data_IF_705414938724
#
_entry.id   IF_705414938724
#
_cell.length_a   1.000
_cell.length_b   1.000
_cell.length_c   1.000
_cell.angle_alpha   90.00
_cell.angle_beta   90.00
_cell.angle_gamma   90.00
#
_symmetry.space_group_name_H-M   'P 1'
#
loop_
_entity.id
_entity.type
_entity.pdbx_description
1 polymer ?
#
# COMPACT_ATOMS: atom_id res chain seq x y z
N UNK A 1 13.90 63.47 -10.63
CA UNK A 1 14.89 62.81 -10.48
C UNK A 1 14.00 61.61 -10.09
N UNK A 2 13.63 60.54 -10.85
CA UNK A 2 13.34 59.46 -10.10
C UNK A 2 14.94 58.69 -10.08
N UNK A 3 14.79 58.33 -9.26
CA UNK A 3 16.10 56.42 -9.04
C UNK A 3 15.84 55.47 -9.27
N UNK A 4 16.07 54.53 -10.49
CA UNK A 4 15.76 53.32 -10.89
C UNK A 4 16.41 52.43 -10.16
N UNK A 5 17.09 51.65 -8.92
CA UNK A 5 17.53 51.19 -8.46
C UNK A 5 17.31 49.84 -7.86
N UNK A 6 17.09 48.46 -8.20
CA UNK A 6 17.82 47.60 -7.58
C UNK A 6 16.78 46.15 -8.31
N UNK A 7 17.51 45.67 -9.80
CA UNK A 7 16.92 44.66 -9.82
C UNK A 7 18.21 43.71 -8.71
N UNK A 8 17.24 42.56 -8.35
CA UNK A 8 17.61 41.40 -7.12
C UNK A 8 17.70 40.39 -8.60
N UNK A 9 19.79 40.60 -8.36
CA UNK A 9 20.13 39.54 -9.58
C UNK A 9 19.57 37.69 -8.85
N UNK A 10 18.79 37.31 -9.32
CA UNK A 10 18.29 35.68 -9.14
C UNK A 10 19.54 34.87 -9.12
N UNK A 11 20.03 34.40 -8.26
CA UNK A 11 21.64 33.57 -8.20
C UNK A 11 20.84 31.79 -8.75
N UNK A 12 20.97 31.60 -10.22
CA UNK A 12 20.54 30.17 -10.10
C UNK A 12 21.05 29.12 -9.21
N UNK A 13 20.29 28.13 -8.53
CA UNK A 13 20.84 27.48 -7.93
C UNK A 13 21.77 26.44 -8.48
N UNK A 14 23.04 25.35 -8.27
CA UNK A 14 23.88 24.73 -9.06
C UNK A 14 23.28 23.35 -9.31
N UNK A 15 23.10 22.68 -10.89
CA UNK A 15 22.40 22.10 -11.29
C UNK A 15 22.50 20.57 -10.14
N UNK A 16 23.94 20.58 -9.85
CA UNK A 16 23.69 19.41 -8.52
C UNK A 16 22.46 19.55 -7.47
N UNK A 17 22.01 20.82 -7.25
CA UNK A 17 21.30 21.66 -5.87
C UNK A 17 19.85 20.76 -6.93
N UNK A 18 19.39 20.97 -7.45
CA UNK A 18 18.03 20.58 -7.91
C UNK A 18 18.16 18.91 -8.18
N UNK A 19 19.32 18.28 -8.72
CA UNK A 19 18.93 17.13 -8.76
C UNK A 19 18.78 16.44 -7.16
N UNK A 20 19.63 16.73 -6.15
CA UNK A 20 19.37 16.12 -4.97
C UNK A 20 18.07 16.39 -4.50
N UNK A 21 17.63 17.66 -4.99
CA UNK A 21 16.00 17.94 -4.49
C UNK A 21 14.89 17.11 -5.16
N UNK A 22 15.33 16.56 -6.27
CA UNK A 22 14.14 16.10 -6.70
C UNK A 22 14.39 14.46 -6.22
N UNK A 23 15.74 14.14 -6.04
CA UNK A 23 15.73 12.78 -5.55
C UNK A 23 15.38 12.49 -3.89
N UNK A 24 15.21 13.57 -3.22
CA UNK A 24 14.40 13.39 -1.98
C UNK A 24 13.09 13.74 -1.85
N UNK A 25 12.66 14.42 -2.65
CA UNK A 25 10.78 14.69 -3.18
C UNK A 25 10.44 12.88 -4.01
N UNK A 26 11.08 12.42 -5.06
CA UNK A 26 10.97 11.33 -5.17
C UNK A 26 10.51 10.37 -4.01
N UNK A 27 11.45 10.32 -2.32
CA UNK A 27 11.56 9.44 -1.51
C UNK A 27 10.32 9.97 -0.72
N UNK A 28 9.81 11.23 -0.96
CA UNK A 28 8.91 11.62 -0.05
C UNK A 28 7.25 11.20 -0.19
N UNK A 29 7.15 10.48 -1.34
CA UNK A 29 6.01 10.31 -2.42
C UNK A 29 5.27 8.60 -2.40
N UNK A 30 6.26 7.69 -1.38
CA UNK A 30 6.00 6.35 -1.07
C UNK A 30 4.89 6.24 -0.20
N UNK A 31 3.74 6.28 -0.70
CA UNK A 31 2.68 5.65 0.27
C UNK A 31 2.92 4.53 1.79
N UNK A 32 3.10 4.57 2.71
CA UNK A 32 3.87 3.95 3.93
C UNK A 32 4.02 2.66 3.53
N UNK A 33 5.09 2.41 2.71
CA UNK A 33 5.33 1.21 2.72
C UNK A 33 6.10 0.56 3.64
N UNK A 34 5.15 -0.91 4.46
CA UNK A 34 6.09 -1.38 5.51
C UNK A 34 6.79 -2.50 5.18
N UNK A 35 8.01 -2.52 5.74
CA UNK A 35 9.11 -3.41 5.92
C UNK A 35 9.24 -4.42 6.83
N UNK A 36 9.06 -5.69 6.65
CA UNK A 36 10.06 -6.36 7.58
C UNK A 36 10.70 -7.03 7.25
N UNK A 37 11.47 -7.83 7.97
CA UNK A 37 12.85 -8.96 7.65
C UNK A 37 12.86 -9.86 8.79
N UNK A 38 12.60 -10.85 8.57
CA UNK A 38 12.75 -12.06 9.54
C UNK A 38 13.19 -13.32 8.34
N UNK A 39 14.41 -14.72 9.40
CA UNK A 39 14.36 -15.32 8.71
C UNK A 39 14.96 -15.61 7.55
N UNK A 40 15.38 -14.35 7.07
CA UNK A 40 16.89 -14.47 5.97
C UNK A 40 15.60 -13.79 4.73
N UNK A 41 14.40 -13.25 5.08
CA UNK A 41 13.60 -13.33 4.21
C UNK A 41 13.05 -10.95 4.08
N UNK A 42 12.84 -10.51 3.26
CA UNK A 42 12.67 -9.07 3.45
C UNK A 42 11.19 -9.10 2.55
N UNK A 43 9.39 -8.21 3.39
CA UNK A 43 8.83 -8.62 2.74
C UNK A 43 8.49 -6.92 3.01
N UNK A 44 7.89 -6.55 2.08
CA UNK A 44 7.58 -4.94 1.45
C UNK A 44 6.07 -4.82 1.46
N UNK A 45 5.21 -4.48 2.13
CA UNK A 45 3.98 -4.12 1.20
C UNK A 45 3.56 -2.34 1.23
N UNK A 46 2.80 -2.70 0.38
CA UNK A 46 2.09 -1.37 -0.15
C UNK A 46 0.74 -0.99 -0.33
N UNK A 47 0.07 -0.56 -0.77
CA UNK A 47 -0.99 -0.62 -0.78
C UNK A 47 -1.34 0.30 -2.44
N UNK A 48 -1.77 -0.35 -3.61
CA UNK A 48 -1.76 -0.07 -4.69
C UNK A 48 -3.08 0.94 -5.33
N UNK A 49 -3.28 1.48 -6.05
CA UNK A 49 -4.50 1.42 -6.95
C UNK A 49 -5.01 1.07 -8.25
N UNK A 50 -5.57 -0.06 -8.51
CA UNK A 50 -5.73 -0.57 -9.37
C UNK A 50 -6.82 -0.41 -10.57
N UNK A 51 -7.70 0.59 -9.93
CA UNK A 51 -9.08 0.77 -10.72
C UNK A 51 -9.00 2.40 -10.09
N UNK A 52 -9.32 3.48 -10.75
CA UNK A 52 -9.65 4.81 -10.40
C UNK A 52 -10.94 4.94 -10.72
N UNK A 53 -12.15 5.58 -10.76
CA UNK A 53 -13.20 6.02 -11.32
C UNK A 53 -13.94 6.97 -10.37
N UNK A 54 -12.99 8.05 -9.77
CA UNK A 54 -13.40 9.19 -9.26
C UNK A 54 -13.88 9.97 -9.93
N UNK A 55 -15.09 10.57 -9.18
CA UNK A 55 -16.45 11.64 -9.67
C UNK A 55 -16.12 13.02 -9.17
N UNK A 56 -15.91 14.15 -10.46
CA UNK A 56 -15.99 15.54 -9.46
C UNK A 56 -17.00 15.63 -9.12
N UNK A 57 -17.02 16.28 -7.50
CA UNK A 57 -18.18 16.44 -7.32
C UNK A 57 -18.58 17.95 -7.48
N UNK A 58 -19.95 18.91 -7.15
CA UNK A 58 -20.00 19.76 -7.44
C UNK A 58 -19.92 20.73 -6.00
N UNK A 59 -19.21 21.23 -5.49
CA UNK A 59 -18.56 22.44 -4.92
C UNK A 59 -18.75 21.81 -3.94
N UNK A 60 -19.79 21.47 -2.85
CA UNK A 60 -19.73 21.46 -1.11
C UNK A 60 -19.33 20.10 -1.16
N UNK A 61 -19.34 19.41 -1.91
CA UNK A 61 -19.03 17.70 -0.83
C UNK A 61 -17.95 17.05 -1.70
N UNK A 62 -17.03 18.04 -2.45
CA UNK A 62 -15.44 17.46 -2.89
C UNK A 62 -15.86 16.39 -3.98
N UNK A 63 -14.86 15.79 -4.58
CA UNK A 63 -14.80 14.54 -5.34
C UNK A 63 -14.98 13.34 -4.85
N UNK A 64 -16.10 12.66 -5.42
CA UNK A 64 -17.01 11.25 -4.86
C UNK A 64 -15.36 10.66 -5.19
N UNK A 65 -14.92 9.40 -4.67
CA UNK A 65 -13.73 8.20 -4.65
C UNK A 65 -14.58 7.18 -4.95
N UNK A 66 -13.93 6.68 -5.77
CA UNK A 66 -14.60 5.08 -6.20
C UNK A 66 -13.28 4.08 -6.77
N UNK A 67 -13.03 3.80 -6.16
CA UNK A 67 -11.62 2.98 -6.33
C UNK A 67 -11.32 1.79 -5.68
N UNK A 68 -11.11 0.93 -6.53
CA UNK A 68 -10.41 -0.67 -6.65
C UNK A 68 -8.96 -0.56 -5.89
N UNK A 69 -8.69 -0.65 -4.57
CA UNK A 69 -6.98 -0.84 -3.61
C UNK A 69 -6.71 -2.33 -3.98
N UNK A 70 -5.88 -2.26 -4.03
CA UNK A 70 -4.82 -3.70 -3.87
C UNK A 70 -3.77 -3.81 -2.83
N UNK A 71 -3.11 -5.28 -2.55
CA UNK A 71 -2.08 -4.80 -2.02
C UNK A 71 -0.59 -5.67 -2.94
N UNK A 72 0.44 -4.46 -2.96
CA UNK A 72 1.18 -5.36 -3.87
C UNK A 72 2.30 -5.58 -2.44
N UNK A 73 3.03 -6.96 -2.55
CA UNK A 73 3.65 -7.91 -1.73
C UNK A 73 5.29 -8.22 -2.06
N UNK A 74 6.14 -6.84 -2.04
CA UNK A 74 7.44 -7.46 -2.61
C UNK A 74 8.65 -8.34 -1.81
N UNK A 75 8.84 -9.67 -1.82
CA UNK A 75 9.61 -10.45 -1.40
C UNK A 75 10.52 -10.63 -1.40
N UNK A 76 11.94 -10.53 -1.06
CA UNK A 76 13.43 -10.84 -1.24
C UNK A 76 13.98 -11.78 -0.04
N UNK A 77 14.41 -12.44 -0.94
CA UNK A 77 15.30 -13.59 -0.30
C UNK A 77 16.68 -12.67 0.02
N UNK A 78 16.78 -12.72 0.94
CA UNK A 78 18.55 -12.23 1.93
C UNK A 78 19.32 -13.39 2.02
N UNK A 79 19.11 -14.58 2.03
CA UNK A 79 19.91 -15.54 2.42
C UNK A 79 20.77 -15.72 1.24
N UNK A 80 21.57 -16.54 1.47
CA UNK A 80 22.76 -17.48 0.50
C UNK A 80 22.27 -18.59 -0.32
N UNK A 81 21.35 -18.98 0.75
CA UNK A 81 20.55 -20.45 -0.09
C UNK A 81 19.13 -20.08 -0.55
N UNK A 82 19.02 -20.78 -1.15
CA UNK A 82 17.67 -20.71 -2.11
C UNK A 82 16.51 -20.90 -1.22
N UNK A 83 15.68 -19.86 -1.31
CA UNK A 83 14.03 -20.32 -0.10
C UNK A 83 13.23 -21.19 -1.39
N UNK A 84 12.65 -22.31 -0.45
CA UNK A 84 11.80 -23.30 -1.18
C UNK A 84 10.14 -22.74 -1.33
N UNK A 85 9.65 -23.31 -2.35
CA UNK A 85 8.62 -22.59 -2.44
C UNK A 85 7.57 -22.80 -1.18
N UNK A 86 6.58 -21.62 -0.82
CA UNK A 86 5.76 -21.43 -0.07
C UNK A 86 4.33 -21.08 -0.28
N UNK A 87 3.74 -20.48 0.35
CA UNK A 87 2.29 -19.87 0.62
C UNK A 87 2.51 -18.53 1.17
N UNK A 88 1.82 -17.22 0.62
CA UNK A 88 1.37 -16.10 0.73
C UNK A 88 -0.09 -16.36 1.13
N UNK A 89 -0.78 -15.55 2.60
CA UNK A 89 -1.32 -15.73 2.94
C UNK A 89 -1.88 -14.38 3.07
N UNK A 90 -2.91 -14.11 2.46
CA UNK A 90 -3.31 -12.10 2.86
C UNK A 90 -4.64 -12.19 3.27
N UNK A 91 -4.66 -11.12 4.21
CA UNK A 91 -6.28 -10.28 4.73
C UNK A 91 -6.08 -8.96 4.46
N UNK A 92 -7.79 -8.19 3.96
CA UNK A 92 -7.48 -7.31 4.54
C UNK A 92 -9.47 -7.01 5.01
N UNK A 93 -8.78 -6.04 5.92
CA UNK A 93 -9.97 -5.63 6.30
C UNK A 93 -10.73 -4.22 5.66
N UNK A 94 -11.95 -4.08 5.58
CA UNK A 94 -12.47 -2.89 5.16
C UNK A 94 -13.68 -2.31 6.18
N UNK A 95 -13.39 -1.22 6.43
CA UNK A 95 -14.15 -0.28 7.21
C UNK A 95 -14.88 0.84 6.77
N UNK A 96 -16.28 0.50 6.33
CA UNK A 96 -16.94 1.70 5.21
C UNK A 96 -17.29 2.56 6.44
N UNK A 97 -17.43 3.89 5.78
CA UNK A 97 -17.66 4.94 6.27
C UNK A 97 -18.90 5.47 6.61
N UNK A 98 -19.83 4.71 6.09
CA UNK A 98 -21.43 4.99 6.34
C UNK A 98 -22.18 3.57 6.55
N UNK A 99 -20.85 2.84 7.34
CA UNK A 99 -21.40 1.46 8.12
C UNK A 99 -20.87 1.71 9.11
N UNK A 100 -21.02 0.62 9.84
CA UNK A 100 -20.72 0.15 11.53
C UNK A 100 -19.86 -1.24 11.24
N UNK A 101 -20.36 -1.88 10.21
CA UNK A 101 -19.54 -3.35 9.94
C UNK A 101 -17.95 -3.14 9.45
N UNK A 102 -17.18 -3.94 9.53
CA UNK A 102 -16.02 -4.41 9.54
C UNK A 102 -15.88 -5.82 8.62
N UNK A 103 -15.80 -5.24 7.40
CA UNK A 103 -15.63 -6.49 6.23
C UNK A 103 -14.21 -7.26 6.28
N UNK A 104 -13.96 -8.55 5.91
CA UNK A 104 -12.83 -9.33 5.98
C UNK A 104 -12.52 -9.79 4.70
N UNK A 105 -11.71 -9.90 3.97
CA UNK A 105 -11.58 -10.24 2.46
C UNK A 105 -9.99 -11.10 2.92
N UNK A 106 -10.09 -12.52 2.31
CA UNK A 106 -8.83 -13.39 2.58
C UNK A 106 -8.50 -14.08 1.14
N UNK A 107 -7.69 -14.54 1.26
CA UNK A 107 -7.10 -15.33 -0.23
C UNK A 107 -5.52 -16.10 0.38
N UNK A 108 -5.04 -16.92 -0.82
CA UNK A 108 -4.07 -17.71 -0.85
C UNK A 108 -3.25 -17.73 -2.01
N UNK A 109 -1.90 -17.12 -2.42
CA UNK A 109 -1.75 -17.46 -3.33
C UNK A 109 -0.05 -18.42 -3.10
N UNK A 110 0.32 -19.13 -4.17
CA UNK A 110 1.42 -19.76 -4.00
C UNK A 110 2.65 -18.93 -4.21
N UNK A 111 3.50 -18.89 -3.37
CA UNK A 111 5.58 -18.42 -3.23
C UNK A 111 6.05 -19.38 -4.33
N UNK A 112 6.89 -19.41 -5.31
CA UNK A 112 7.44 -20.05 -5.93
C UNK A 112 8.91 -19.53 -5.18
N UNK A 113 10.17 -20.98 -5.08
CA UNK A 113 11.03 -20.80 -4.77
C UNK A 113 12.04 -19.56 -5.18
N UNK A 114 12.73 -18.93 -4.48
CA UNK A 114 13.45 -18.31 -4.86
C UNK A 114 15.12 -18.22 -4.44
N UNK A 115 15.75 -18.05 -5.48
CA UNK A 115 17.51 -17.98 -5.35
C UNK A 115 17.79 -16.53 -4.83
N UNK A 116 19.07 -16.84 -3.98
CA UNK A 116 19.38 -15.81 -3.35
C UNK A 116 19.44 -14.42 -3.68
N UNK A 117 19.66 -13.20 -3.20
CA UNK A 117 18.63 -12.32 -3.83
C UNK A 117 17.57 -11.85 -4.95
N UNK A 118 16.99 -12.80 -4.81
CA UNK A 118 15.79 -12.88 -5.57
C UNK A 118 14.73 -11.80 -5.29
N UNK A 119 13.68 -11.23 -5.96
CA UNK A 119 12.77 -10.70 -5.72
C UNK A 119 11.38 -10.86 -6.80
N UNK A 120 10.22 -11.48 -5.97
CA UNK A 120 9.30 -11.87 -6.34
C UNK A 120 7.99 -10.58 -5.62
N UNK A 121 7.34 -10.14 -7.06
CA UNK A 121 5.95 -9.38 -6.41
C UNK A 121 4.76 -9.71 -6.91
N UNK A 122 3.62 -9.74 -6.10
CA UNK A 122 2.54 -10.35 -5.85
C UNK A 122 1.51 -9.22 -5.52
N UNK A 123 0.45 -9.31 -6.22
CA UNK A 123 -0.42 -8.49 -6.38
C UNK A 123 -2.11 -9.23 -5.30
N UNK A 124 -2.02 -8.83 -4.33
CA UNK A 124 -3.46 -9.59 -4.00
C UNK A 124 -5.02 -8.72 -3.62
N UNK A 125 -5.53 -9.11 -4.09
CA UNK A 125 -7.37 -8.94 -3.61
C UNK A 125 -7.83 -7.30 -3.50
N UNK A 126 -8.26 -7.33 -4.55
CA UNK A 126 -8.95 -5.72 -5.09
C UNK A 126 -10.02 -5.28 -4.04
N UNK A 127 -9.78 -4.49 -3.13
CA UNK A 127 -10.68 -4.03 -2.32
C UNK A 127 -11.77 -2.69 -3.05
N UNK A 128 -12.85 -2.70 -3.31
CA UNK A 128 -13.36 -1.10 -3.48
C UNK A 128 -13.67 -0.70 -2.57
N UNK A 129 -13.78 0.67 -3.05
CA UNK A 129 -13.40 1.79 -1.50
C UNK A 129 -14.06 2.89 -2.31
N UNK A 130 -14.90 3.85 -1.21
CA UNK A 130 -15.40 4.52 -1.25
C UNK A 130 -14.89 5.84 -0.80
N UNK A 131 -15.45 7.11 -0.93
CA UNK A 131 -15.49 8.36 0.04
C UNK A 131 -15.92 9.40 -0.55
N UNK A 132 -15.67 10.67 -0.28
CA UNK A 132 -15.20 11.57 -0.54
C UNK A 132 -13.52 12.43 -0.26
N UNK A 133 -13.47 13.06 -1.16
CA UNK A 133 -11.99 14.17 -0.89
C UNK A 133 -12.66 15.45 -0.53
N UNK A 134 -11.87 16.26 0.40
CA UNK A 134 -12.23 17.59 0.71
C UNK A 134 -13.02 17.76 2.11
N UNK A 135 -13.58 16.59 3.03
CA UNK A 135 -13.47 15.82 4.13
C UNK A 135 -13.08 15.54 4.84
N UNK A 136 -13.26 15.01 6.01
CA UNK A 136 -12.19 14.48 7.45
C UNK A 136 -11.99 12.87 6.50
N UNK A 137 -11.19 12.31 7.17
CA UNK A 137 -10.67 10.75 7.35
C UNK A 137 -12.04 9.96 7.50
N UNK A 138 -13.15 10.25 8.30
CA UNK A 138 -13.92 10.06 8.50
C UNK A 138 -15.11 9.78 7.36
N UNK A 139 -14.83 10.64 6.58
CA UNK A 139 -15.62 10.23 5.37
C UNK A 139 -15.05 9.58 3.88
N UNK A 140 -14.16 8.38 4.42
CA UNK A 140 -13.64 7.22 3.65
C UNK A 140 -13.41 6.44 4.25
N UNK A 141 -13.65 5.43 3.26
CA UNK A 141 -13.46 3.90 3.45
C UNK A 141 -11.67 3.53 3.92
N UNK A 142 -11.74 2.91 5.11
CA UNK A 142 -10.36 2.33 5.68
C UNK A 142 -10.38 1.18 5.23
N UNK A 143 -8.74 0.84 5.22
CA UNK A 143 -8.47 -0.49 4.73
C UNK A 143 -7.19 -0.85 6.24
N UNK A 144 -7.57 -1.79 6.61
CA UNK A 144 -6.29 -2.25 7.30
C UNK A 144 -6.08 -3.90 6.76
N UNK A 145 -4.34 -4.13 6.73
CA UNK A 145 -4.46 -5.45 6.02
C UNK A 145 -3.26 -6.74 6.69
N UNK A 146 -2.91 -7.49 6.75
CA UNK A 146 -1.98 -8.81 6.78
C UNK A 146 -1.88 -9.45 6.14
N UNK A 147 -0.39 -9.58 5.49
CA UNK A 147 0.38 -10.57 4.76
C UNK A 147 1.28 -11.45 5.50
N UNK A 148 1.08 -12.57 5.65
CA UNK A 148 2.10 -13.77 6.03
C UNK A 148 2.78 -14.79 4.92
N UNK A 149 4.09 -15.27 5.03
CA UNK A 149 4.22 -16.13 4.08
C UNK A 149 4.81 -16.82 4.95
N UNK A 150 4.12 -18.10 4.38
CA UNK A 150 4.16 -19.67 4.95
C UNK A 150 5.30 -20.41 4.38
N UNK A 151 6.16 -21.57 5.40
CA UNK A 151 6.78 -22.67 4.40
C UNK A 151 6.52 -23.69 5.07
N UNK A 152 6.24 -24.57 4.15
CA UNK A 152 5.82 -26.17 4.92
C UNK A 152 4.60 -25.75 5.77
N UNK A 153 3.85 -24.67 5.95
CA UNK A 153 2.59 -24.64 7.09
C UNK A 153 3.14 -23.76 8.11
N UNK A 154 4.39 -23.54 8.07
CA UNK A 154 4.81 -22.81 9.35
C UNK A 154 5.08 -21.26 8.68
N UNK A 155 4.76 -20.12 9.43
CA UNK A 155 4.89 -18.83 9.30
C UNK A 155 6.83 -18.56 9.43
N UNK A 156 7.09 -18.17 8.04
CA UNK A 156 8.12 -17.30 8.04
C UNK A 156 8.31 -16.13 8.66
N UNK A 157 7.45 -14.75 8.06
CA UNK A 157 7.21 -13.89 8.37
C UNK A 157 5.88 -13.37 7.94
N UNK A 158 5.28 -12.34 8.76
CA UNK A 158 4.19 -11.74 8.60
C UNK A 158 4.21 -10.43 9.33
N UNK A 159 3.68 -9.35 7.99
CA UNK A 159 3.60 -7.96 8.39
C UNK A 159 1.98 -7.33 7.93
N UNK A 160 1.80 -6.41 8.88
CA UNK A 160 0.87 -5.87 9.13
C UNK A 160 0.79 -4.53 9.33
N UNK A 161 -0.34 -3.41 8.83
CA UNK A 161 -0.49 -2.51 8.76
C UNK A 161 -0.78 -1.80 10.55
N UNK A 162 -1.81 -2.69 11.11
CA UNK A 162 -1.68 -2.26 12.51
C UNK A 162 -1.67 -3.46 13.32
N UNK A 163 -1.18 -3.09 14.76
CA UNK A 163 -1.10 -3.84 15.30
C UNK A 163 -2.03 -4.50 15.87
N UNK A 164 -3.41 -3.95 15.77
CA UNK A 164 -4.87 -4.58 16.23
C UNK A 164 -5.38 -5.16 14.96
N UNK A 165 -4.37 -5.78 14.04
CA UNK A 165 -5.42 -5.95 13.28
C UNK A 165 -6.00 -7.48 13.89
N UNK A 166 -5.19 -8.35 14.28
CA UNK A 166 -5.92 -9.87 14.70
C UNK A 166 -7.30 -9.31 15.89
N UNK A 167 -7.01 -8.24 16.72
CA UNK A 167 -8.42 -8.12 17.30
C UNK A 167 -9.74 -7.35 16.49
N UNK A 168 -9.17 -6.84 15.39
CA UNK A 168 -10.06 -6.18 14.53
C UNK A 168 -10.88 -7.38 13.57
N UNK A 169 -10.29 -7.91 13.27
CA UNK A 169 -10.55 -9.33 12.36
C UNK A 169 -11.43 -10.19 12.91
N UNK A 170 -11.32 -10.26 14.74
CA UNK A 170 -12.16 -11.56 14.95
C UNK A 170 -13.95 -10.71 15.19
N UNK A 171 -13.62 -9.68 15.15
CA UNK A 171 -15.18 -9.08 14.85
C UNK A 171 -15.77 -8.15 13.20
N UNK A 172 -14.82 -8.92 12.47
CA UNK A 172 -15.38 -8.37 10.82
C UNK A 172 -16.55 -9.77 10.32
N UNK A 173 -17.28 -9.28 9.48
CA UNK A 173 -17.72 -10.36 8.34
C UNK A 173 -17.59 -10.50 7.70
N UNK A 174 -16.99 -11.76 7.45
CA UNK A 174 -16.22 -12.49 6.60
C UNK A 174 -16.79 -12.19 4.88
N UNK A 175 -16.29 -11.98 3.59
CA UNK A 175 -16.65 -11.76 2.48
C UNK A 175 -15.92 -12.90 1.35
N UNK A 176 -16.71 -13.50 0.34
CA UNK A 176 -15.97 -14.63 -0.25
C UNK A 176 -15.17 -13.80 -1.43
N UNK A 177 -15.55 -12.83 -1.38
CA UNK A 177 -15.25 -12.16 -3.20
C UNK A 177 -14.49 -11.01 -3.27
N UNK A 178 -13.07 -11.16 -2.78
CA UNK A 178 -11.88 -9.77 -3.29
C UNK A 178 -12.26 -10.09 -5.10
N UNK A 179 -12.89 -9.33 -5.50
CA UNK A 179 -12.77 -9.20 -6.93
C UNK A 179 -11.57 -9.63 -7.55
N UNK A 180 -10.98 -10.54 -8.05
CA UNK A 180 -9.51 -10.56 -8.69
C UNK A 180 -9.28 -9.69 -9.35
N UNK A 181 -8.30 -8.66 -8.87
CA UNK A 181 -7.79 -7.64 -10.87
C UNK A 181 -8.09 -9.02 -11.87
N UNK A 182 -8.57 -8.13 -13.01
CA UNK A 182 -8.87 -8.20 -14.18
C UNK A 182 -6.94 -8.17 -14.70
N UNK A 183 -6.45 -9.38 -14.79
CA UNK A 183 -5.11 -9.24 -15.67
C UNK A 183 -5.33 -9.17 -17.01
#
# INVERSE_FOLDING_TARGET
>A
MIDFHAAKRFNPLPMKTYLRLILAAVFALTAAARAEEKNGLSLTVSKTVVEKNDTHGNGYYGDKLNRTQALKASIKNLSFKEMPEGEVTWAVLLKRYSYTDTLIFTGTEKLKALKPAEITELIFGGTKITGYTGYSENYKDKTEWQITVKQDGKEIIKSQSTAAFDSLAKHAVKRDNAEKPNN
#
